data_IF_853104486347
#
_entry.id   IF_853104486347
#
_cell.length_a   1.000
_cell.length_b   1.000
_cell.length_c   1.000
_cell.angle_alpha   90.00
_cell.angle_beta   90.00
_cell.angle_gamma   90.00
#
_symmetry.space_group_name_H-M   'P 1'
#
loop_
_entity.id
_entity.type
_entity.pdbx_description
1 polymer ?
#
# COMPACT_ATOMS: atom_id res chain seq x y z
N UNK A 1 10.66 -32.82 4.86
CA UNK A 1 10.51 -31.70 3.61
C UNK A 1 10.90 -30.72 4.36
N UNK A 2 11.29 -30.40 5.80
CA UNK A 2 11.34 -29.10 6.33
C UNK A 2 13.58 -28.69 5.83
N UNK A 3 13.50 -29.84 5.88
CA UNK A 3 15.61 -29.64 5.99
C UNK A 3 15.81 -29.62 3.86
N UNK A 4 14.88 -29.94 3.27
CA UNK A 4 15.09 -29.58 1.83
C UNK A 4 14.98 -27.92 1.21
N UNK A 5 13.68 -27.12 1.52
CA UNK A 5 13.21 -26.19 1.68
C UNK A 5 14.63 -25.06 1.63
N UNK A 6 15.11 -25.12 2.74
CA UNK A 6 16.75 -24.33 2.76
C UNK A 6 17.92 -24.39 2.12
N UNK A 7 17.80 -25.32 0.88
CA UNK A 7 18.43 -25.59 -0.08
C UNK A 7 18.17 -24.94 -1.24
N UNK A 8 17.00 -24.41 -1.73
CA UNK A 8 16.43 -24.04 -3.01
C UNK A 8 16.93 -22.58 -3.18
N UNK A 9 16.68 -22.35 -4.17
CA UNK A 9 17.33 -20.94 -4.52
C UNK A 9 15.87 -19.79 -3.68
N UNK A 10 16.39 -18.68 -3.67
CA UNK A 10 15.83 -17.83 -2.54
C UNK A 10 14.59 -17.19 -2.86
N UNK A 11 14.42 -17.49 -4.66
CA UNK A 11 13.55 -16.68 -5.69
C UNK A 11 12.49 -18.20 -5.60
N UNK A 12 13.06 -19.10 -5.05
CA UNK A 12 11.94 -20.16 -5.45
C UNK A 12 11.17 -20.39 -4.07
N UNK A 13 12.00 -19.86 -2.98
CA UNK A 13 11.42 -20.14 -1.84
C UNK A 13 10.34 -19.08 -1.44
N UNK A 14 10.36 -18.04 -2.20
CA UNK A 14 9.39 -16.57 -2.25
C UNK A 14 8.55 -17.02 -3.13
N UNK A 15 8.59 -17.87 -3.81
CA UNK A 15 7.69 -18.14 -4.90
C UNK A 15 6.67 -18.70 -4.26
N UNK A 16 7.27 -19.56 -3.44
CA UNK A 16 6.60 -20.59 -3.02
C UNK A 16 5.64 -20.23 -1.63
N UNK A 17 6.33 -19.30 -1.00
CA UNK A 17 5.74 -18.37 -0.19
C UNK A 17 4.01 -17.51 -0.22
N UNK A 18 4.46 -17.23 -1.53
CA UNK A 18 3.72 -16.64 -2.25
C UNK A 18 2.97 -16.98 -2.65
N UNK A 19 2.67 -18.30 -3.72
CA UNK A 19 1.50 -19.14 -3.94
C UNK A 19 1.00 -19.91 -3.28
N UNK A 20 1.52 -20.35 -1.80
CA UNK A 20 0.75 -20.55 -0.98
C UNK A 20 -0.35 -19.81 -0.25
N UNK A 21 0.20 -18.48 -0.03
CA UNK A 21 -0.39 -17.64 0.94
C UNK A 21 -1.97 -17.39 -0.87
N UNK A 22 -1.58 -17.20 -1.55
CA UNK A 22 -2.74 -17.02 -2.67
C UNK A 22 -3.81 -18.10 -2.56
N UNK A 23 -2.99 -19.67 -2.90
CA UNK A 23 -4.23 -20.41 -2.36
C UNK A 23 -4.61 -20.66 -1.39
N UNK A 24 -4.55 -19.84 -0.01
CA UNK A 24 -4.94 -19.85 1.03
C UNK A 24 -6.10 -18.59 0.80
N UNK A 25 -6.13 -17.49 0.21
CA UNK A 25 -6.43 -16.12 -0.25
C UNK A 25 -7.74 -17.31 -1.24
N UNK A 26 -7.23 -17.82 -2.07
CA UNK A 26 -8.10 -18.54 -2.83
C UNK A 26 -9.51 -19.04 -2.65
N UNK A 27 -8.98 -19.81 -1.23
CA UNK A 27 -10.46 -21.09 -1.11
C UNK A 27 -10.86 -19.47 -0.20
N UNK A 28 -10.56 -18.74 0.56
CA UNK A 28 -11.10 -18.03 1.42
C UNK A 28 -12.51 -17.23 0.87
N UNK A 29 -11.63 -16.32 -0.82
CA UNK A 29 -12.40 -16.04 -1.52
C UNK A 29 -14.10 -17.19 -2.07
N UNK A 30 -13.11 -18.40 -2.47
CA UNK A 30 -14.36 -19.17 -2.78
C UNK A 30 -15.61 -19.58 -1.90
N UNK A 31 -14.55 -19.67 -0.18
CA UNK A 31 -16.19 -20.18 0.27
C UNK A 31 -16.53 -19.26 0.87
N UNK A 32 -16.47 -17.87 0.77
CA UNK A 32 -17.41 -16.36 1.30
C UNK A 32 -18.28 -16.16 0.16
N UNK A 33 -17.23 -16.06 -1.35
CA UNK A 33 -18.20 -15.76 -2.90
C UNK A 33 -19.53 -16.93 -2.80
N UNK A 34 -19.37 -18.14 -2.36
CA UNK A 34 -19.98 -18.87 -2.38
C UNK A 34 -21.68 -19.07 -0.73
N UNK A 35 -21.02 -18.01 -0.33
CA UNK A 35 -21.93 -17.88 1.00
C UNK A 35 -22.49 -16.50 0.46
N UNK A 36 -22.24 -15.95 -0.72
CA UNK A 36 -22.99 -14.67 -0.91
C UNK A 36 -24.10 -14.83 -1.50
N UNK A 37 -25.09 -14.17 -1.01
CA UNK A 37 -26.83 -14.62 -1.54
C UNK A 37 -27.35 -13.78 -2.10
N UNK A 38 -26.64 -12.55 -2.29
CA UNK A 38 -27.10 -11.50 -2.95
C UNK A 38 -25.97 -10.32 -2.66
N UNK A 39 -26.14 -9.46 -3.95
CA UNK A 39 -24.96 -7.95 -4.06
C UNK A 39 -25.70 -7.24 -5.43
N UNK A 40 -25.36 -6.11 -5.40
CA UNK A 40 -25.21 -5.44 -6.78
C UNK A 40 -24.87 -6.10 -8.06
N UNK A 41 -23.62 -7.00 -8.04
CA UNK A 41 -22.88 -7.37 -8.91
C UNK A 41 -23.94 -8.98 -9.38
N UNK A 42 -24.33 -9.73 -8.54
CA UNK A 42 -25.17 -10.88 -8.64
C UNK A 42 -26.01 -11.19 -8.17
N UNK A 43 -26.99 -11.76 -8.10
CA UNK A 43 -27.98 -12.55 -7.44
C UNK A 43 -27.61 -13.72 -7.17
N UNK A 44 -27.52 -14.53 -5.73
CA UNK A 44 -26.87 -15.91 -5.54
C UNK A 44 -25.47 -15.82 -5.53
N UNK A 45 -24.80 -17.19 -5.21
CA UNK A 45 -23.43 -17.49 -5.00
C UNK A 45 -22.44 -16.80 -6.25
N UNK A 46 -21.36 -16.14 -5.64
CA UNK A 46 -20.36 -16.01 -6.47
C UNK A 46 -19.22 -17.57 -7.01
N UNK A 47 -18.71 -17.44 -8.03
CA UNK A 47 -17.42 -18.21 -8.01
C UNK A 47 -16.29 -17.34 -8.05
N UNK A 48 -15.59 -17.76 -7.69
CA UNK A 48 -13.91 -17.21 -7.25
C UNK A 48 -13.99 -16.08 -8.22
N UNK A 49 -14.09 -17.03 -9.57
CA UNK A 49 -13.51 -15.26 -10.73
C UNK A 49 -14.44 -13.97 -10.62
N UNK A 50 -15.73 -14.30 -10.13
CA UNK A 50 -16.53 -13.32 -10.07
C UNK A 50 -16.45 -12.69 -8.93
N UNK A 51 -15.86 -13.09 -7.86
CA UNK A 51 -15.79 -12.42 -5.98
C UNK A 51 -14.80 -12.01 -6.12
N UNK A 52 -13.47 -11.87 -7.36
CA UNK A 52 -12.37 -11.23 -7.08
C UNK A 52 -12.46 -9.84 -7.91
N UNK A 53 -13.49 -9.63 -9.04
CA UNK A 53 -14.06 -8.68 -9.38
C UNK A 53 -14.91 -7.46 -9.48
N UNK A 54 -15.69 -7.39 -7.95
CA UNK A 54 -16.62 -7.14 -7.76
C UNK A 54 -15.85 -5.31 -7.04
N UNK A 55 -16.77 -4.56 -6.31
CA UNK A 55 -16.05 -3.63 -5.81
C UNK A 55 -15.15 -2.82 -6.48
N UNK A 56 -14.14 -2.05 -6.13
CA UNK A 56 -12.83 -1.53 -7.06
C UNK A 56 -12.98 -2.13 -8.29
N UNK A 57 -12.33 -3.29 -8.41
CA UNK A 57 -12.78 -3.85 -9.86
C UNK A 57 -13.18 -3.15 -10.88
N UNK A 58 -14.84 -3.21 -10.11
CA UNK A 58 -15.05 -2.66 -11.46
C UNK A 58 -15.43 -1.33 -12.03
N UNK A 59 -14.57 -0.25 -11.16
CA UNK A 59 -14.25 0.69 -11.45
C UNK A 59 -13.10 1.22 -12.11
N UNK A 60 -12.19 -0.33 -12.35
CA UNK A 60 -11.48 -0.74 -12.75
C UNK A 60 -10.82 -1.02 -14.14
N UNK A 61 -12.69 -2.09 -14.26
CA UNK A 61 -13.09 -2.00 -15.83
C UNK A 61 -13.48 -1.30 -16.60
N UNK A 62 -14.35 -0.51 -15.80
CA UNK A 62 -15.07 0.90 -16.76
C UNK A 62 -14.30 1.51 -17.02
N UNK A 63 -12.87 2.29 -16.60
CA UNK A 63 -11.98 2.82 -16.63
C UNK A 63 -11.19 2.10 -18.34
N UNK A 64 -11.08 0.98 -17.98
CA UNK A 64 -10.42 -0.03 -19.19
C UNK A 64 -11.12 0.22 -20.56
N UNK A 65 -12.22 -0.10 -20.33
CA UNK A 65 -13.16 -0.32 -21.02
C UNK A 65 -13.70 1.06 -21.85
N UNK A 66 -14.16 2.29 -20.94
CA UNK A 66 -15.01 3.19 -21.32
C UNK A 66 -13.64 4.64 -21.19
N UNK A 67 -12.97 4.27 -20.46
CA UNK A 67 -12.29 5.38 -20.19
C UNK A 67 -12.45 6.85 -18.83
N UNK A 68 -12.17 7.73 -19.12
CA UNK A 68 -12.31 8.52 -17.73
C UNK A 68 -13.58 9.32 -18.35
N UNK A 69 -14.74 9.86 -17.49
CA UNK A 69 -15.93 10.64 -18.12
C UNK A 69 -15.07 12.32 -18.31
N UNK A 70 -15.33 12.60 -19.22
CA UNK A 70 -15.27 14.28 -20.06
C UNK A 70 -16.27 15.04 -19.12
N UNK A 71 -17.21 15.08 -18.29
CA UNK A 71 -17.49 15.59 -17.29
C UNK A 71 -18.01 14.92 -16.05
N UNK A 72 -17.96 15.41 -14.64
CA UNK A 72 -18.28 14.81 -13.63
C UNK A 72 -19.31 14.59 -13.43
N UNK A 73 -20.27 13.37 -13.20
CA UNK A 73 -21.30 12.62 -13.29
C UNK A 73 -22.05 13.59 -11.54
N UNK A 74 -23.19 13.79 -11.87
CA UNK A 74 -23.77 14.67 -10.71
C UNK A 74 -25.18 13.33 -10.49
N UNK A 75 -24.85 13.61 -9.06
CA UNK A 75 -26.38 12.81 -8.07
C UNK A 75 -27.91 13.45 -8.44
N UNK A 76 -28.74 12.81 -7.31
CA UNK A 76 -30.24 13.32 -7.25
C UNK A 76 -29.94 15.11 -7.06
N UNK A 77 -28.99 15.60 -5.90
CA UNK A 77 -28.82 16.48 -5.54
C UNK A 77 -28.11 17.47 -6.19
N UNK A 78 -27.78 16.86 -7.03
CA UNK A 78 -26.50 18.01 -8.06
C UNK A 78 -25.38 18.16 -7.36
N UNK A 79 -24.53 16.98 -6.50
CA UNK A 79 -23.48 17.12 -5.70
C UNK A 79 -22.77 16.19 -6.91
N UNK A 80 -21.38 16.11 -6.82
CA UNK A 80 -20.23 15.45 -7.72
C UNK A 80 -20.73 13.75 -6.93
N UNK A 81 -21.25 13.01 -8.35
CA UNK A 81 -20.90 11.41 -7.97
C UNK A 81 -19.65 10.83 -7.57
N UNK A 82 -19.40 9.74 -6.83
CA UNK A 82 -18.44 9.20 -6.70
C UNK A 82 -18.54 8.31 -8.30
N UNK A 83 -16.96 8.51 -8.93
CA UNK A 83 -17.09 8.66 -10.41
C UNK A 83 -15.46 7.60 -10.37
N UNK A 84 -14.81 7.42 -11.37
CA UNK A 84 -13.86 7.14 -12.39
C UNK A 84 -12.53 7.58 -11.64
N UNK A 85 -12.71 9.32 -11.91
CA UNK A 85 -11.56 10.04 -11.42
C UNK A 85 -11.01 9.57 -9.94
N UNK A 86 -11.69 8.92 -9.03
CA UNK A 86 -10.80 8.51 -7.89
C UNK A 86 -10.06 7.35 -8.13
N UNK A 87 -10.25 6.76 -9.10
CA UNK A 87 -8.94 5.48 -9.35
C UNK A 87 -8.13 6.20 -10.38
N UNK A 88 -6.54 5.54 -9.84
CA UNK A 88 -5.64 5.82 -10.87
C UNK A 88 -4.92 5.21 -12.55
N UNK A 89 -4.75 5.59 -13.03
CA UNK A 89 -4.71 5.05 -14.15
C UNK A 89 -4.11 3.97 -14.80
N UNK A 90 -3.24 3.52 -13.87
CA UNK A 90 -1.82 2.71 -14.56
C UNK A 90 -2.16 1.29 -14.56
N UNK A 91 -2.99 0.61 -13.57
CA UNK A 91 -3.58 -0.39 -13.59
C UNK A 91 -4.37 -0.83 -14.71
N UNK A 92 -5.78 -0.17 -14.82
CA UNK A 92 -6.62 -0.03 -15.60
C UNK A 92 -5.69 -0.13 -17.04
N UNK A 93 -5.15 0.73 -17.69
CA UNK A 93 -4.50 1.32 -18.59
C UNK A 93 -3.62 -0.04 -18.67
N UNK A 94 -3.38 -0.33 -18.32
CA UNK A 94 -2.22 -1.62 -18.61
C UNK A 94 -3.20 -3.49 -18.68
N UNK A 95 -3.70 -3.06 -17.69
CA UNK A 95 -5.27 -4.41 -17.81
C UNK A 95 -5.38 -4.42 -19.33
N UNK A 96 -6.13 -2.98 -19.57
CA UNK A 96 -6.73 -2.86 -21.25
C UNK A 96 -5.67 -3.48 -22.36
N UNK A 97 -3.92 -2.67 -22.07
CA UNK A 97 -3.60 -2.96 -22.74
C UNK A 97 -3.33 -4.76 -22.97
N UNK A 98 -3.03 -5.41 -21.78
CA UNK A 98 -2.71 -6.77 -21.79
C UNK A 98 -4.44 -7.53 -22.28
N UNK A 99 -5.55 -6.94 -22.30
CA UNK A 99 -6.69 -8.18 -22.70
C UNK A 99 -6.51 -7.58 -24.58
N UNK A 100 -6.10 -6.45 -25.26
CA UNK A 100 -5.89 -6.19 -26.42
C UNK A 100 -4.75 -6.81 -27.33
N UNK A 101 -3.82 -7.17 -26.21
CA UNK A 101 -2.21 -8.04 -26.82
C UNK A 101 -2.64 -9.45 -26.94
N UNK A 102 -3.35 -9.57 -25.13
CA UNK A 102 -3.62 -11.41 -25.24
C UNK A 102 -5.20 -12.03 -26.15
N UNK A 103 -6.02 -11.19 -25.93
CA UNK A 103 -7.38 -11.32 -26.55
C UNK A 103 -8.16 -11.74 -25.99
N UNK A 104 -7.38 -12.01 -24.14
CA UNK A 104 -7.95 -12.41 -22.91
C UNK A 104 -9.07 -11.51 -22.30
N UNK A 105 -10.50 -12.21 -22.06
CA UNK A 105 -11.11 -11.22 -21.25
C UNK A 105 -10.88 -11.06 -20.12
N UNK A 106 -11.36 -9.30 -19.83
CA UNK A 106 -11.01 -8.74 -18.86
C UNK A 106 -10.61 -8.90 -17.32
N UNK A 107 -11.72 -10.09 -16.94
CA UNK A 107 -11.84 -10.85 -15.91
C UNK A 107 -11.07 -11.48 -15.58
N UNK A 108 -10.25 -12.52 -16.65
CA UNK A 108 -8.90 -13.22 -16.49
C UNK A 108 -8.23 -12.07 -16.78
N UNK A 109 -7.76 -11.13 -16.97
CA UNK A 109 -6.13 -10.32 -17.31
C UNK A 109 -6.23 -9.59 -16.11
N UNK A 110 -7.25 -9.08 -15.47
CA UNK A 110 -7.13 -8.15 -14.09
C UNK A 110 -6.41 -8.97 -13.31
N UNK A 111 -7.27 -9.70 -12.27
CA UNK A 111 -6.73 -10.56 -11.23
C UNK A 111 -5.38 -11.36 -11.79
N UNK A 112 -5.48 -11.67 -12.76
CA UNK A 112 -3.40 -12.17 -13.36
C UNK A 112 -2.60 -11.12 -13.09
N UNK A 113 -3.16 -9.98 -13.76
CA UNK A 113 -2.12 -8.83 -13.18
C UNK A 113 -1.78 -8.84 -12.03
N UNK A 114 -2.85 -8.54 -11.13
CA UNK A 114 -2.31 -8.37 -9.62
C UNK A 114 -1.48 -9.64 -9.02
N UNK A 115 -1.78 -10.84 -9.33
CA UNK A 115 -0.76 -11.48 -8.88
C UNK A 115 0.38 -12.06 -9.69
N UNK A 116 0.74 -11.90 -10.92
CA UNK A 116 1.94 -11.54 -11.10
C UNK A 116 2.57 -10.63 -10.46
N UNK A 117 1.97 -9.40 -10.20
CA UNK A 117 2.17 -7.77 -10.02
C UNK A 117 2.88 -8.25 -8.37
N UNK A 118 2.06 -8.71 -7.87
CA UNK A 118 1.98 -9.23 -6.23
C UNK A 118 3.47 -10.54 -5.75
N UNK A 119 3.64 -11.17 -7.16
CA UNK A 119 4.97 -12.31 -6.97
C UNK A 119 5.65 -11.10 -6.77
N UNK A 120 5.90 -10.44 -7.91
CA UNK A 120 7.19 -9.48 -8.26
C UNK A 120 7.15 -8.40 -6.64
N UNK A 121 6.42 -8.40 -6.38
CA UNK A 121 6.04 -7.26 -5.06
C UNK A 121 7.18 -8.09 -3.51
N UNK A 122 6.33 -9.18 -3.77
CA UNK A 122 6.95 -10.35 -2.56
C UNK A 122 8.51 -10.45 -2.94
N UNK A 123 8.97 -10.44 -4.46
CA UNK A 123 10.60 -10.69 -4.70
C UNK A 123 11.20 -9.41 -3.88
N UNK A 124 10.54 -8.04 -5.04
CA UNK A 124 11.39 -7.01 -4.31
C UNK A 124 11.12 -6.77 -2.27
N UNK A 125 10.12 -7.02 -1.85
CA UNK A 125 9.80 -7.31 -0.02
C UNK A 125 11.01 -8.02 -0.26
N UNK A 126 11.36 -9.43 -0.18
CA UNK A 126 12.61 -10.16 0.40
C UNK A 126 13.62 -9.16 0.41
N UNK A 127 14.26 -8.54 -1.11
CA UNK A 127 15.46 -8.09 -1.25
C UNK A 127 15.37 -6.78 -0.29
N UNK A 128 14.12 -6.39 -0.21
CA UNK A 128 14.37 -4.73 0.21
C UNK A 128 14.62 -5.22 2.16
N UNK A 129 13.99 -6.27 2.77
CA UNK A 129 14.24 -6.83 3.89
C UNK A 129 15.29 -7.18 4.15
N UNK A 130 15.93 -8.38 3.16
CA UNK A 130 17.38 -8.71 3.23
C UNK A 130 18.11 -7.55 3.60
N UNK A 131 18.49 -6.49 2.91
CA UNK A 131 19.16 -5.40 2.90
C UNK A 131 19.10 -4.68 3.74
N UNK A 132 17.91 -4.18 4.75
CA UNK A 132 17.85 -3.83 5.95
C UNK A 132 17.98 -4.90 7.20
N UNK A 133 18.11 -6.15 7.06
CA UNK A 133 18.82 -6.87 8.05
C UNK A 133 20.48 -7.07 7.94
N UNK A 134 20.74 -6.76 6.65
CA UNK A 134 22.37 -6.53 6.57
C UNK A 134 22.78 -5.24 7.38
N UNK A 135 21.73 -4.07 7.20
CA UNK A 135 22.08 -2.29 7.66
C UNK A 135 22.09 -3.05 8.89
N UNK A 136 21.13 -3.37 9.24
CA UNK A 136 21.10 -3.55 11.23
C UNK A 136 22.05 -4.65 11.77
N UNK A 137 22.66 -5.35 11.23
CA UNK A 137 23.74 -6.20 11.43
C UNK A 137 25.19 -5.20 11.52
N UNK A 138 25.54 -4.66 10.48
CA UNK A 138 26.22 -3.54 10.37
C UNK A 138 26.45 -2.87 12.30
N UNK A 139 25.09 -2.04 11.91
CA UNK A 139 25.37 -1.30 13.29
C UNK A 139 25.25 -1.68 14.23
N UNK A 140 24.95 -2.98 14.39
CA UNK A 140 24.90 -4.16 15.48
C UNK A 140 26.38 -4.49 16.00
N UNK A 141 26.97 -4.21 14.94
CA UNK A 141 28.25 -5.46 15.13
C UNK A 141 28.52 -6.79 15.43
N UNK A 142 27.41 -7.42 15.28
CA UNK A 142 26.81 -8.96 15.31
C UNK A 142 26.90 -9.65 14.10
N UNK A 143 27.94 -10.57 13.70
CA UNK A 143 28.16 -11.86 12.76
C UNK A 143 26.96 -12.61 12.81
N UNK A 144 25.50 -12.22 12.27
CA UNK A 144 24.52 -13.62 12.77
C UNK A 144 24.39 -14.16 11.43
N UNK A 145 25.34 -14.05 10.41
CA UNK A 145 25.08 -15.08 9.37
C UNK A 145 24.34 -14.99 8.44
N UNK A 146 24.74 -15.18 7.05
CA UNK A 146 23.77 -14.90 5.80
C UNK A 146 22.39 -15.46 6.09
N UNK A 147 22.36 -16.61 6.43
CA UNK A 147 21.48 -17.85 6.78
C UNK A 147 20.23 -17.09 7.45
N UNK A 148 20.68 -16.18 8.25
CA UNK A 148 19.68 -16.18 9.48
C UNK A 148 18.89 -14.94 9.17
N UNK A 149 19.56 -14.06 8.42
CA UNK A 149 18.99 -13.15 7.59
C UNK A 149 17.98 -13.11 6.58
N UNK A 150 18.66 -14.51 5.85
CA UNK A 150 17.55 -14.61 4.58
C UNK A 150 16.41 -15.37 5.27
N UNK A 151 16.85 -16.12 6.29
CA UNK A 151 15.25 -16.72 7.27
C UNK A 151 14.33 -15.47 7.63
N UNK A 152 14.91 -14.96 8.15
CA UNK A 152 14.23 -13.70 8.88
C UNK A 152 13.72 -12.52 7.48
N UNK A 153 13.96 -12.62 6.47
CA UNK A 153 13.31 -11.90 5.45
C UNK A 153 11.92 -12.46 4.68
N UNK A 154 12.03 -13.73 4.78
CA UNK A 154 11.28 -15.10 4.39
C UNK A 154 10.41 -14.96 5.33
N UNK A 155 10.33 -14.80 6.75
CA UNK A 155 9.07 -15.26 7.50
C UNK A 155 8.99 -13.76 7.45
N UNK A 156 9.43 -12.49 7.13
CA UNK A 156 8.73 -11.31 7.47
C UNK A 156 8.10 -11.32 5.73
N UNK A 157 7.84 -11.69 4.94
CA UNK A 157 7.44 -12.09 3.55
C UNK A 157 6.56 -12.48 3.67
N UNK A 158 6.39 -13.49 4.48
CA UNK A 158 5.10 -14.48 4.82
C UNK A 158 4.35 -13.69 5.85
N UNK A 159 4.81 -13.00 6.67
CA UNK A 159 3.86 -12.30 7.38
C UNK A 159 3.16 -11.23 6.79
N UNK A 160 3.67 -10.59 5.80
CA UNK A 160 3.06 -9.90 4.97
C UNK A 160 2.08 -10.63 4.09
N UNK A 161 2.19 -11.44 3.35
CA UNK A 161 1.99 -12.22 1.97
C UNK A 161 0.26 -12.97 2.72
N UNK A 162 0.80 -13.30 4.15
CA UNK A 162 -0.81 -14.29 4.71
C UNK A 162 -0.95 -13.02 5.94
N UNK A 163 -1.00 -11.64 5.84
CA UNK A 163 -1.79 -10.78 6.50
C UNK A 163 -3.39 -10.18 6.44
N UNK A 164 -3.76 -10.03 7.20
CA UNK A 164 -5.20 -9.95 7.43
C UNK A 164 -5.78 -9.32 6.07
N UNK A 165 -4.77 -8.41 5.12
CA UNK A 165 -5.57 -7.78 4.00
C UNK A 165 -5.29 -8.31 2.60
N UNK A 166 -4.12 -9.33 2.13
CA UNK A 166 -3.43 -9.82 1.43
C UNK A 166 -4.40 -10.72 0.99
N UNK A 167 -5.89 -10.93 0.81
CA UNK A 167 -6.57 -12.07 -0.38
C UNK A 167 -6.53 -10.51 -1.83
N UNK A 168 -6.46 -9.15 -1.42
CA UNK A 168 -6.94 -7.69 -2.16
C UNK A 168 -5.74 -8.25 -3.19
N UNK A 169 -4.62 -8.70 -2.73
CA UNK A 169 -3.43 -9.13 -4.08
C UNK A 169 -3.92 -10.05 -4.87
N UNK A 170 -4.59 -10.31 -5.21
CA UNK A 170 -5.16 -11.30 -6.03
C UNK A 170 -6.75 -10.82 -6.82
N UNK A 171 -7.10 -9.88 -6.36
CA UNK A 171 -7.88 -9.23 -7.43
C UNK A 171 -7.81 -7.93 -8.14
N UNK A 172 -8.92 -8.00 -9.19
CA UNK A 172 -8.98 -6.98 -10.20
C UNK A 172 -8.37 -5.22 -9.58
N UNK A 173 -7.76 -5.15 -8.75
CA UNK A 173 -7.33 -4.02 -7.67
C UNK A 173 -5.74 -3.09 -8.32
N UNK A 174 -5.64 -2.17 -8.04
CA UNK A 174 -4.66 -1.65 -8.34
C UNK A 174 -3.37 -1.84 -7.28
N UNK A 175 -3.59 -2.81 -6.13
CA UNK A 175 -3.14 -2.94 -4.89
C UNK A 175 -1.36 -3.71 -5.10
N UNK A 176 -1.85 -4.47 -5.57
CA UNK A 176 -0.46 -5.30 -6.13
C UNK A 176 0.53 -5.07 -6.87
N UNK A 177 0.17 -3.68 -7.52
CA UNK A 177 1.09 -3.13 -8.70
C UNK A 177 1.15 -2.22 -7.83
N UNK A 178 0.67 -0.94 -6.98
CA UNK A 178 1.36 0.02 -6.89
C UNK A 178 1.94 -0.71 -4.88
N UNK A 179 2.22 -1.79 -4.67
CA UNK A 179 2.79 -2.05 -3.44
C UNK A 179 4.09 -2.88 -4.72
N UNK A 180 4.21 -3.64 -5.96
CA UNK A 180 5.57 -3.64 -6.38
C UNK A 180 6.44 -2.19 -6.51
N UNK A 181 5.59 -1.39 -6.90
CA UNK A 181 6.31 -0.44 -7.61
C UNK A 181 6.79 0.89 -6.06
N UNK A 182 6.06 0.50 -5.63
CA UNK A 182 6.43 1.30 -4.18
C UNK A 182 7.60 0.47 -3.16
N UNK A 183 7.34 -0.95 -3.37
CA UNK A 183 8.80 -1.16 -2.59
C UNK A 183 9.78 -1.10 -3.88
N UNK A 184 9.75 -1.52 -4.86
CA UNK A 184 10.80 -0.93 -5.86
C UNK A 184 11.14 0.37 -5.80
N UNK A 185 10.28 0.87 -5.18
CA UNK A 185 10.54 2.72 -5.04
C UNK A 185 12.11 2.69 -3.88
N UNK A 186 11.04 1.86 -2.53
CA UNK A 186 11.45 2.08 -1.63
C UNK A 186 13.36 1.39 -1.72
N UNK A 187 13.10 0.66 -2.57
CA UNK A 187 14.48 -0.48 -2.51
C UNK A 187 15.94 0.54 -2.83
N UNK A 188 15.59 1.32 -3.66
CA UNK A 188 16.00 2.23 -4.63
C UNK A 188 16.71 3.37 -3.78
N UNK A 189 15.89 3.33 -2.91
CA UNK A 189 15.64 4.69 -1.71
C UNK A 189 16.52 4.36 -1.00
N UNK A 190 16.74 3.39 0.09
CA UNK A 190 17.53 2.86 0.85
C UNK A 190 18.77 2.23 0.47
N UNK A 191 19.31 2.36 -1.04
CA UNK A 191 20.34 1.37 -1.97
C UNK A 191 21.31 3.61 -2.70
N UNK A 192 20.44 4.13 -1.98
CA UNK A 192 20.81 5.63 -2.14
C UNK A 192 20.89 5.56 -4.10
N UNK A 193 20.03 5.20 -4.53
CA UNK A 193 20.11 4.72 -6.00
C UNK A 193 18.97 6.74 -6.55
N UNK A 194 19.08 7.34 -6.19
CA UNK A 194 18.06 8.00 -6.46
C UNK A 194 17.20 8.53 -7.63
N UNK A 195 18.12 8.08 -9.14
CA UNK A 195 17.76 8.59 -10.21
C UNK A 195 16.95 7.00 -10.58
N UNK A 196 17.37 5.96 -10.47
CA UNK A 196 16.35 4.85 -10.68
C UNK A 196 15.50 4.74 -10.05
N UNK A 197 15.02 5.30 -8.42
CA UNK A 197 13.87 5.47 -8.04
C UNK A 197 12.94 5.89 -8.76
N UNK A 198 13.21 7.23 -9.54
CA UNK A 198 12.27 7.88 -10.23
C UNK A 198 11.14 7.47 -10.72
N UNK A 199 11.10 6.17 -11.90
CA UNK A 199 10.50 5.46 -12.46
C UNK A 199 9.87 4.48 -11.88
N UNK A 200 10.57 3.69 -10.81
CA UNK A 200 9.34 3.37 -9.96
C UNK A 200 8.53 3.91 -9.16
N UNK A 201 8.85 5.68 -8.59
CA UNK A 201 7.85 6.23 -7.94
C UNK A 201 7.01 6.89 -9.04
N UNK A 202 7.59 7.72 -9.93
CA UNK A 202 6.28 7.78 -11.06
C UNK A 202 4.98 6.56 -11.28
N UNK A 203 5.50 5.66 -11.49
CA UNK A 203 4.72 3.92 -11.56
C UNK A 203 3.61 3.89 -10.40
N UNK A 204 4.58 4.10 -9.22
CA UNK A 204 3.93 4.40 -8.05
C UNK A 204 2.59 5.39 -8.07
N UNK A 205 3.12 6.51 -8.07
CA UNK A 205 2.12 7.56 -8.07
C UNK A 205 0.89 7.38 -9.15
N UNK A 206 1.13 6.63 -10.06
CA UNK A 206 0.07 6.53 -11.17
C UNK A 206 -0.68 4.97 -10.86
N UNK A 207 -0.38 4.41 -9.82
CA UNK A 207 -1.14 3.30 -9.25
C UNK A 207 -2.81 3.50 -8.55
N UNK A 208 -1.89 4.63 -7.46
CA UNK A 208 -2.60 4.55 -5.96
C UNK A 208 -2.24 6.40 -5.87
N UNK A 209 -2.94 7.08 -4.99
CA UNK A 209 -2.98 8.37 -4.23
C UNK A 209 -1.27 8.27 -3.14
N UNK A 210 -0.61 7.45 -3.46
CA UNK A 210 1.13 7.33 -2.47
C UNK A 210 2.03 8.33 -3.07
N UNK A 211 1.45 9.12 -4.43
CA UNK A 211 2.99 10.55 -4.76
C UNK A 211 3.06 11.28 -3.50
N UNK A 212 2.36 11.92 -2.75
CA UNK A 212 2.52 12.89 -1.48
C UNK A 212 3.42 12.25 -0.15
N UNK A 213 2.77 11.49 0.16
CA UNK A 213 3.32 10.79 1.43
C UNK A 213 4.91 9.86 0.92
N UNK A 214 5.16 9.88 -0.46
CA UNK A 214 6.88 9.29 -0.78
C UNK A 214 7.26 10.55 -1.53
N UNK A 215 6.71 11.76 -1.39
CA UNK A 215 7.49 13.16 -1.95
C UNK A 215 7.92 13.21 -0.25
N UNK A 216 7.29 13.69 0.42
CA UNK A 216 7.55 13.64 1.69
C UNK A 216 8.30 12.99 2.68
N UNK A 217 8.19 11.85 2.27
CA UNK A 217 9.11 11.10 2.48
C UNK A 217 10.81 11.40 2.10
N UNK A 218 11.19 11.30 0.93
CA UNK A 218 12.15 11.81 0.05
C UNK A 218 12.56 13.24 0.49
N UNK A 219 12.22 13.89 0.68
CA UNK A 219 11.92 15.03 0.31
C UNK A 219 12.78 15.46 2.02
N UNK A 220 12.03 14.54 3.34
CA UNK A 220 12.80 14.79 4.51
C UNK A 220 13.89 14.01 4.65
N UNK A 221 14.04 13.15 3.86
CA UNK A 221 15.47 12.26 3.89
C UNK A 221 16.52 13.30 3.23
N UNK A 222 16.30 13.50 1.74
CA UNK A 222 17.23 14.68 1.50
C UNK A 222 17.75 15.15 2.47
N UNK A 223 16.86 16.45 3.16
CA UNK A 223 16.87 17.41 4.17
C UNK A 223 17.79 16.59 5.25
N UNK A 224 17.88 15.15 6.08
CA UNK A 224 18.76 14.98 6.60
C UNK A 224 20.00 14.57 5.89
N UNK A 225 19.75 14.16 4.84
CA UNK A 225 21.56 13.84 4.16
C UNK A 225 22.28 15.16 3.91
N UNK A 226 21.60 16.12 3.58
CA UNK A 226 21.86 17.89 3.37
C UNK A 226 22.88 18.32 4.88
N UNK A 227 21.95 18.10 5.79
CA UNK A 227 21.94 18.86 6.91
C UNK A 227 23.33 18.00 7.98
N UNK A 228 23.30 16.48 7.60
CA UNK A 228 24.57 15.59 7.36
C UNK A 228 26.27 16.47 7.03
N UNK A 229 25.26 16.45 5.96
CA UNK A 229 26.79 16.68 5.08
C UNK A 229 26.97 18.26 5.37
N UNK A 230 26.54 19.16 5.56
CA UNK A 230 26.22 20.57 5.78
C UNK A 230 27.08 20.67 7.55
N UNK A 231 26.59 19.68 8.63
CA UNK A 231 27.07 19.55 9.59
C UNK A 231 28.37 18.97 9.89
N UNK A 232 28.66 18.30 8.76
CA UNK A 232 30.50 17.81 8.77
C UNK A 232 31.63 18.73 8.02
N UNK A 233 30.88 19.74 7.16
CA UNK A 233 31.25 20.86 6.28
C UNK A 233 31.51 22.64 7.40
N UNK A 234 30.73 22.44 8.44
CA UNK A 234 30.08 23.60 9.01
C UNK A 234 31.12 24.21 9.15
N UNK A 235 32.62 23.87 9.54
CA UNK A 235 33.72 24.90 9.40
C UNK A 235 34.26 25.84 8.53
N UNK A 236 33.54 25.28 7.39
CA UNK A 236 34.10 25.83 6.01
C UNK A 236 33.30 27.14 5.48
N UNK A 237 33.96 28.03 4.76
CA UNK A 237 33.27 29.19 3.71
C UNK A 237 32.14 28.95 2.96
N UNK A 238 31.18 28.65 2.68
CA UNK A 238 30.06 28.36 1.92
C UNK A 238 29.58 26.68 1.78
N UNK A 239 29.92 26.32 3.22
CA UNK A 239 29.30 24.66 3.73
C UNK A 239 27.88 24.52 3.17
N UNK A 240 26.99 25.32 3.03
CA UNK A 240 26.00 25.20 2.71
C UNK A 240 25.33 24.33 1.44
N UNK A 241 26.12 25.67 0.47
CA UNK A 241 26.29 25.56 -0.89
C UNK A 241 26.75 24.01 -1.53
N UNK A 242 28.16 23.36 -0.84
CA UNK A 242 29.19 22.29 -1.17
C UNK A 242 27.91 21.38 -0.91
N UNK A 243 27.24 21.26 0.39
CA UNK A 243 26.52 20.32 0.75
C UNK A 243 25.22 20.20 -0.07
N UNK A 244 24.63 21.57 -0.76
CA UNK A 244 23.98 21.43 -1.98
C UNK A 244 24.02 20.45 -3.09
N UNK A 245 25.64 20.74 -3.77
CA UNK A 245 26.32 20.08 -4.35
C UNK A 245 26.40 18.57 -4.64
N UNK A 246 26.51 18.08 -3.07
CA UNK A 246 26.92 16.93 -2.72
C UNK A 246 25.48 16.03 -2.92
N UNK A 247 24.41 16.92 -2.61
CA UNK A 247 23.14 16.26 -2.25
C UNK A 247 22.46 16.96 -3.13
N UNK A 248 22.25 17.64 -3.94
CA UNK A 248 22.21 18.22 -5.34
C UNK A 248 20.85 17.41 -6.53
N UNK A 249 21.57 16.30 -6.81
CA UNK A 249 20.65 15.06 -7.43
C UNK A 249 19.20 14.31 -6.43
N UNK A 250 19.63 14.32 -5.21
CA UNK A 250 18.74 13.40 -4.27
C UNK A 250 17.77 14.86 -4.50
N UNK A 251 17.97 16.20 -4.11
CA UNK A 251 17.04 17.61 -3.95
C UNK A 251 16.16 17.08 -5.38
N UNK A 252 16.69 17.05 -6.82
CA UNK A 252 16.02 16.94 -7.74
C UNK A 252 15.06 15.92 -7.29
N UNK A 253 15.49 14.31 -7.24
CA UNK A 253 14.81 13.13 -7.41
C UNK A 253 13.95 13.71 -6.32
N UNK A 254 13.82 14.17 -5.26
CA UNK A 254 12.64 14.53 -4.14
C UNK A 254 11.52 15.37 -4.68
N UNK A 255 11.65 16.57 -5.55
CA UNK A 255 11.00 17.60 -6.26
C UNK A 255 10.36 16.74 -7.33
N UNK A 256 11.03 15.92 -7.80
CA UNK A 256 10.17 15.18 -9.32
C UNK A 256 9.32 14.70 -8.36
N UNK A 257 9.48 13.27 -7.04
CA UNK A 257 8.76 12.65 -6.85
C UNK A 257 7.54 13.56 -6.43
N UNK A 258 7.57 14.60 -5.56
CA UNK A 258 6.49 15.38 -5.45
C UNK A 258 5.73 15.94 -6.20
N UNK A 259 6.50 16.09 -7.61
CA UNK A 259 5.52 16.50 -8.49
C UNK A 259 4.69 15.36 -9.54
N UNK A 260 4.98 14.49 -9.35
CA UNK A 260 4.43 13.05 -9.71
C UNK A 260 2.69 12.92 -8.89
N UNK A 261 2.75 13.26 -8.09
CA UNK A 261 1.59 13.55 -6.88
C UNK A 261 0.48 14.04 -7.65
N UNK A 262 0.84 15.42 -8.81
CA UNK A 262 0.20 16.10 -9.77
C UNK A 262 -0.49 15.74 -10.76
N UNK A 263 0.16 14.59 -11.09
CA UNK A 263 0.13 13.87 -12.56
C UNK A 263 -1.41 13.66 -12.59
N UNK A 264 -1.97 12.81 -11.84
CA UNK A 264 -3.16 12.71 -11.74
C UNK A 264 -4.41 13.71 -11.79
N UNK A 265 -4.30 14.90 -10.48
CA UNK A 265 -5.47 15.67 -10.66
C UNK A 265 -4.90 16.67 -11.86
N UNK A 266 -3.94 16.76 -12.38
CA UNK A 266 -3.73 17.79 -13.86
C UNK A 266 -4.75 17.26 -14.66
N UNK A 267 -4.33 15.97 -15.00
CA UNK A 267 -5.19 15.26 -15.90
C UNK A 267 -6.39 15.18 -15.84
N UNK A 268 -7.03 15.13 -14.55
CA UNK A 268 -8.14 15.25 -14.27
C UNK A 268 -9.11 16.77 -14.69
N UNK A 269 -8.13 17.73 -13.96
CA UNK A 269 -8.74 18.98 -14.77
C UNK A 269 -8.12 18.95 -15.83
N UNK A 270 -7.42 18.58 -16.78
CA UNK A 270 -7.45 19.10 -17.99
C UNK A 270 -8.49 18.58 -19.03
N UNK A 271 -8.76 17.58 -18.89
CA UNK A 271 -9.75 16.73 -19.47
C UNK A 271 -11.59 17.30 -19.03
N UNK A 272 -11.71 18.00 -17.50
CA UNK A 272 -13.24 17.90 -17.22
C UNK A 272 -13.21 19.57 -17.41
N UNK A 273 -12.20 19.97 -17.33
CA UNK A 273 -11.90 21.85 -17.19
C UNK A 273 -12.08 22.31 -16.06
N UNK A 274 -12.03 21.08 -15.69
CA UNK A 274 -12.29 21.93 -13.93
C UNK A 274 -11.40 21.61 -12.78
N UNK A 275 -10.86 22.91 -12.38
CA UNK A 275 -10.05 22.54 -11.23
C UNK A 275 -9.48 21.63 -10.12
N UNK A 276 -10.87 21.42 -9.93
CA UNK A 276 -11.14 21.09 -8.20
C UNK A 276 -11.47 19.63 -8.53
N UNK A 277 -11.46 18.83 -9.73
CA UNK A 277 -12.11 17.90 -10.15
C UNK A 277 -11.89 16.54 -9.60
N UNK A 278 -10.41 16.35 -9.18
CA UNK A 278 -9.99 15.41 -8.25
C UNK A 278 -10.43 15.67 -7.01
N UNK A 279 -10.07 16.69 -6.44
CA UNK A 279 -10.45 16.57 -4.96
C UNK A 279 -12.08 16.60 -5.00
N UNK A 280 -12.86 17.16 -6.05
CA UNK A 280 -14.78 17.03 -5.60
C UNK A 280 -14.86 15.63 -5.80
N UNK A 281 -14.07 14.76 -6.53
CA UNK A 281 -14.24 13.26 -6.84
C UNK A 281 -14.03 12.14 -5.52
N UNK A 282 -12.90 12.46 -4.69
CA UNK A 282 -12.33 12.10 -3.79
C UNK A 282 -13.09 12.49 -2.31
N UNK A 283 -13.96 13.93 -2.47
CA UNK A 283 -14.46 13.90 -1.43
C UNK A 283 -16.52 13.66 -1.74
N UNK A 284 -16.99 13.50 -3.04
CA UNK A 284 -18.00 12.59 -3.36
C UNK A 284 -17.55 10.98 -2.68
N UNK A 285 -16.65 10.75 -2.15
CA UNK A 285 -16.92 9.37 -1.16
C UNK A 285 -17.03 9.42 0.43
N UNK A 286 -17.26 10.54 0.63
CA UNK A 286 -17.47 10.75 1.81
C UNK A 286 -19.30 11.09 2.29
N UNK A 287 -20.01 10.99 3.12
CA UNK A 287 -20.97 11.20 3.21
C UNK A 287 -21.20 12.63 3.68
N UNK A 288 -22.29 13.52 2.78
CA UNK A 288 -22.74 14.83 2.68
C UNK A 288 -21.85 15.49 1.48
N UNK A 289 -20.63 15.40 0.77
CA UNK A 289 -19.84 16.15 0.26
C UNK A 289 -18.98 17.15 0.85
N UNK A 290 -18.58 16.30 2.36
CA UNK A 290 -18.34 17.76 3.00
C UNK A 290 -16.69 18.05 2.33
N UNK A 291 -16.01 19.10 2.83
CA UNK A 291 -14.54 19.75 2.68
C UNK A 291 -14.04 18.96 3.61
N UNK A 292 -12.90 18.30 3.06
CA UNK A 292 -11.08 17.58 3.58
C UNK A 292 -10.95 18.45 5.17
N UNK A 293 -11.76 18.42 5.87
CA UNK A 293 -10.71 19.25 7.60
C UNK A 293 -9.70 17.93 7.88
N UNK A 294 -8.34 18.51 7.95
CA UNK A 294 -7.25 17.77 8.89
C UNK A 294 -7.72 17.07 9.70
N UNK A 295 -7.24 15.68 9.84
CA UNK A 295 -7.49 14.62 11.27
C UNK A 295 -8.99 14.67 11.92
N UNK A 296 -9.71 15.56 11.24
CA UNK A 296 -11.07 15.26 11.93
C UNK A 296 -11.92 14.22 11.60
N UNK A 297 -11.59 13.52 10.22
CA UNK A 297 -12.50 12.29 9.90
C UNK A 297 -12.42 11.08 10.95
N UNK A 298 -11.24 11.31 11.58
CA UNK A 298 -10.71 9.99 12.31
C UNK A 298 -11.30 10.48 13.59
N UNK A 299 -11.66 11.67 14.53
CA UNK A 299 -12.35 11.76 15.33
C UNK A 299 -13.24 11.38 15.28
N UNK A 300 -14.55 12.00 13.88
CA UNK A 300 -15.82 11.90 13.50
C UNK A 300 -16.10 9.70 13.58
N UNK A 301 -14.95 9.34 12.74
CA UNK A 301 -14.97 8.39 12.51
C UNK A 301 -15.31 7.11 14.14
N UNK A 302 -14.24 7.85 14.62
CA UNK A 302 -14.20 7.09 16.07
C UNK A 302 -15.06 7.58 16.74
N UNK A 303 -16.12 8.19 17.23
CA UNK A 303 -17.21 8.50 18.01
C UNK A 303 -17.70 8.18 17.34
N UNK A 304 -18.26 7.88 16.16
CA UNK A 304 -19.32 7.33 15.15
C UNK A 304 -19.18 5.22 14.96
N UNK A 305 -18.31 5.10 15.92
CA UNK A 305 -18.02 3.61 16.09
C UNK A 305 -18.03 3.07 17.93
N UNK A 306 -17.26 4.31 18.33
CA UNK A 306 -17.22 4.24 19.77
C UNK A 306 -18.00 4.77 20.91
N UNK A 307 -19.02 5.81 20.47
CA UNK A 307 -19.24 6.51 21.33
C UNK A 307 -18.51 7.78 21.86
N UNK A 308 -18.64 8.21 22.78
CA UNK A 308 -17.96 9.10 23.76
C UNK A 308 -16.26 8.55 23.82
N UNK A 309 -16.05 7.59 23.81
CA UNK A 309 -15.09 6.68 24.07
C UNK A 309 -14.53 6.87 22.88
N UNK A 310 -14.41 6.95 21.75
CA UNK A 310 -13.71 6.67 20.36
C UNK A 310 -12.65 7.68 20.53
N UNK A 311 -12.54 9.61 20.67
CA UNK A 311 -11.63 9.93 20.34
C UNK A 311 -10.43 9.66 21.28
N UNK A 312 -10.85 9.29 22.66
CA UNK A 312 -10.05 8.43 23.61
C UNK A 312 -8.92 7.31 23.02
N UNK A 313 -9.84 6.49 22.43
CA UNK A 313 -9.12 4.83 22.32
C UNK A 313 -8.09 5.13 20.83
N UNK A 314 -9.01 5.99 20.46
CA UNK A 314 -8.13 6.63 19.26
C UNK A 314 -6.98 7.18 19.28
N UNK A 315 -6.88 7.86 20.17
CA UNK A 315 -5.24 8.63 20.92
C UNK A 315 -4.66 7.60 21.35
N UNK A 316 -5.05 6.92 22.38
CA UNK A 316 -4.67 5.69 22.98
C UNK A 316 -3.41 4.65 21.37
N UNK A 317 -4.81 4.50 21.03
CA UNK A 317 -3.59 3.57 19.78
C UNK A 317 -2.78 4.50 18.82
N UNK A 318 -3.16 5.75 18.13
CA UNK A 318 -1.80 6.32 18.24
C UNK A 318 -0.90 6.56 18.89
N UNK A 319 -0.88 6.81 20.29
CA UNK A 319 0.45 7.21 20.84
C UNK A 319 1.08 5.45 21.13
N UNK A 320 0.44 4.86 21.37
CA UNK A 320 1.02 3.33 21.17
C UNK A 320 2.23 3.06 19.84
N UNK A 321 1.29 2.88 18.60
CA UNK A 321 1.99 3.57 17.46
C UNK A 321 3.19 4.15 17.44
N UNK A 322 3.04 5.11 18.07
CA UNK A 322 3.86 6.36 17.57
C UNK A 322 5.16 5.71 18.57
N UNK A 323 5.09 5.45 19.96
CA UNK A 323 5.65 4.67 20.91
C UNK A 323 6.65 3.51 20.30
N UNK A 324 5.39 2.61 19.58
CA UNK A 324 6.21 1.84 18.68
C UNK A 324 7.02 1.92 17.88
N UNK A 325 7.24 3.03 17.08
CA UNK A 325 7.79 3.67 15.79
C UNK A 325 9.25 3.53 16.99
N UNK A 326 9.32 4.22 17.94
CA UNK A 326 10.85 4.98 18.31
C UNK A 326 11.28 3.80 19.46
N UNK A 327 10.76 2.38 19.58
CA UNK A 327 11.02 1.97 20.10
C UNK A 327 12.31 1.22 19.38
N UNK A 328 13.08 0.79 20.78
CA UNK A 328 14.95 0.10 19.68
C UNK A 328 14.61 -1.30 18.87
N UNK A 329 13.77 -1.64 19.14
CA UNK A 329 13.22 -2.81 17.99
C UNK A 329 13.58 -2.24 16.31
N UNK A 330 12.36 -0.76 16.67
CA UNK A 330 11.89 -0.93 14.96
C UNK A 330 12.90 0.13 14.34
N UNK A 331 13.71 0.64 15.35
CA UNK A 331 15.32 1.84 15.46
C UNK A 331 16.10 0.72 14.16
N UNK A 332 16.34 -0.30 15.02
CA UNK A 332 17.31 -0.95 14.39
C UNK A 332 17.19 -2.28 13.25
N UNK A 333 15.76 -2.75 13.01
CA UNK A 333 15.39 -2.88 11.99
C UNK A 333 15.06 -2.69 10.43
N UNK A 334 14.77 -0.94 10.65
CA UNK A 334 14.26 -0.25 9.52
C UNK A 334 15.30 0.89 9.73
N UNK A 335 15.92 0.83 8.23
CA UNK A 335 16.38 2.28 7.69
C UNK A 335 15.29 3.64 7.93
N UNK A 336 16.46 4.32 8.42
CA UNK A 336 15.78 5.59 8.33
C UNK A 336 14.90 6.15 7.13
N UNK A 337 15.28 5.78 6.00
CA UNK A 337 14.29 6.13 5.01
C UNK A 337 13.20 5.49 4.67
N UNK A 338 13.20 4.36 5.26
CA UNK A 338 11.79 3.65 5.49
C UNK A 338 10.98 3.96 6.49
N UNK A 339 11.55 3.99 7.93
CA UNK A 339 11.07 5.03 8.97
C UNK A 339 10.14 6.20 8.35
N UNK A 340 10.82 7.33 7.75
CA UNK A 340 10.16 8.29 7.00
C UNK A 340 9.70 8.27 6.00
N UNK A 341 9.03 7.03 5.19
CA UNK A 341 7.92 6.42 4.59
C UNK A 341 7.27 5.99 4.99
N UNK A 342 7.15 5.32 6.54
CA UNK A 342 5.69 4.67 7.10
C UNK A 342 5.25 5.67 8.01
N UNK A 343 6.01 6.49 8.99
CA UNK A 343 5.86 8.41 9.38
C UNK A 343 4.97 8.88 8.39
N UNK A 344 5.35 9.56 7.15
CA UNK A 344 5.02 10.08 5.82
C UNK A 344 3.62 9.63 5.41
N UNK A 345 3.58 8.13 5.42
CA UNK A 345 1.98 7.25 4.96
C UNK A 345 1.04 7.54 6.14
N UNK A 346 1.33 7.26 6.80
CA UNK A 346 0.55 7.48 8.61
C UNK A 346 -0.03 8.62 8.78
N UNK A 347 0.62 9.40 8.17
CA UNK A 347 0.34 11.06 8.74
C UNK A 347 -0.46 11.71 7.79
N UNK A 348 0.26 11.06 6.32
CA UNK A 348 -0.87 11.40 5.24
C UNK A 348 -2.19 10.73 5.22
N UNK A 349 -2.32 9.29 5.85
CA UNK A 349 -4.01 9.11 6.19
C UNK A 349 -4.57 9.71 7.14
N UNK A 350 -3.59 9.90 8.16
CA UNK A 350 -4.76 10.73 9.17
C UNK A 350 -4.68 11.87 9.04
N UNK A 351 -4.14 13.02 7.78
CA UNK A 351 -4.76 14.06 7.37
C UNK A 351 -5.86 13.97 6.21
N UNK A 352 -5.57 12.87 5.41
CA UNK A 352 -6.55 12.74 4.69
C UNK A 352 -7.34 12.16 4.35
N UNK A 353 -7.47 10.93 4.60
CA UNK A 353 -8.09 9.59 4.65
C UNK A 353 -9.61 9.57 5.74
N UNK A 354 -10.89 9.34 4.91
CA UNK A 354 -11.85 8.98 5.62
C UNK A 354 -12.10 7.31 6.24
N UNK A 355 -11.47 7.18 7.30
CA UNK A 355 -11.95 5.54 8.12
C UNK A 355 -13.01 5.19 7.59
N UNK A 356 -13.17 3.94 6.75
CA UNK A 356 -13.98 3.35 6.56
C UNK A 356 -13.93 1.98 6.37
N UNK A 357 -14.39 0.67 6.37
CA UNK A 357 -14.00 -0.93 6.14
C UNK A 357 -13.11 -0.76 4.92
N UNK A 358 -12.74 -0.22 4.45
CA UNK A 358 -11.25 -0.10 3.24
C UNK A 358 -10.06 0.41 4.00
N UNK A 359 -10.02 1.20 5.07
CA UNK A 359 -8.99 1.50 5.91
C UNK A 359 -7.99 0.65 6.45
N UNK A 360 -8.24 -1.14 5.66
CA UNK A 360 -7.10 -2.31 6.67
C UNK A 360 -6.61 -2.25 5.27
N UNK A 361 -6.91 -2.37 3.96
CA UNK A 361 -6.30 -2.72 2.44
C UNK A 361 -5.77 -0.97 2.65
N UNK A 362 -5.73 -0.40 3.09
CA UNK A 362 -4.98 0.85 3.07
C UNK A 362 -3.61 1.13 3.60
N UNK A 363 -3.51 -0.01 5.08
CA UNK A 363 -2.62 0.20 5.34
C UNK A 363 -1.53 -0.84 5.14
N UNK A 364 -1.81 -1.38 4.24
CA UNK A 364 -0.94 -2.59 3.30
C UNK A 364 0.68 -1.77 3.08
N UNK A 365 0.68 -0.45 2.79
CA UNK A 365 1.64 0.11 2.84
C UNK A 365 2.70 0.30 3.55
N UNK A 366 2.21 -0.04 5.10
CA UNK A 366 3.01 0.30 6.27
C UNK A 366 3.89 -1.40 6.25
N UNK A 367 3.69 -2.51 4.84
CA UNK A 367 4.28 -3.32 5.29
C UNK A 367 5.47 -3.39 5.63
N UNK A 368 6.49 -2.56 5.77
CA UNK A 368 7.81 -2.25 6.54
C UNK A 368 7.88 -2.45 8.09
N UNK A 369 6.88 -2.92 8.69
CA UNK A 369 6.65 -2.56 10.09
C UNK A 369 6.78 -4.51 10.41
N UNK A 370 6.54 -5.49 9.09
CA UNK A 370 6.19 -6.84 9.63
C UNK A 370 7.66 -7.02 9.87
N UNK A 371 8.72 -6.48 9.39
CA UNK A 371 10.40 -6.92 9.81
C UNK A 371 10.37 -6.52 11.05
N UNK A 372 10.06 -5.96 11.83
CA UNK A 372 10.63 -5.51 13.45
C UNK A 372 9.87 -6.43 14.32
N UNK A 373 8.48 -6.50 13.36
CA UNK A 373 7.52 -7.83 14.47
C UNK A 373 8.38 -8.89 14.33
N UNK A 374 8.75 -9.82 12.97
CA UNK A 374 9.52 -10.91 13.00
C UNK A 374 10.73 -10.82 13.39
N UNK A 375 11.22 -9.56 13.81
CA UNK A 375 12.79 -9.46 14.98
C UNK A 375 12.15 -9.46 16.23
N UNK A 376 11.50 -9.44 16.14
CA UNK A 376 10.66 -8.98 18.35
C UNK A 376 10.96 -11.08 18.71
N UNK A 377 11.09 -12.03 17.88
CA UNK A 377 11.54 -13.05 18.38
C UNK A 377 11.99 -14.08 17.31
N UNK A 378 12.90 -14.65 17.52
CA UNK A 378 13.96 -15.81 16.49
C UNK A 378 12.81 -17.50 16.79
N UNK A 379 11.95 -17.44 17.86
CA UNK A 379 11.28 -18.72 17.91
C UNK A 379 10.33 -18.90 16.62
N UNK A 380 10.58 -19.77 16.08
CA UNK A 380 10.03 -20.76 14.62
C UNK A 380 8.51 -20.67 15.39
N UNK A 381 7.94 -20.44 16.76
CA UNK A 381 6.32 -20.85 17.36
C UNK A 381 5.66 -19.35 17.01
N UNK A 382 6.61 -18.75 17.57
CA UNK A 382 6.28 -16.94 17.60
C UNK A 382 6.00 -16.36 16.09
N UNK A 383 6.94 -16.89 14.93
CA UNK A 383 6.89 -16.50 13.73
C UNK A 383 6.11 -17.29 12.85
N UNK A 384 5.54 -18.70 13.71
CA UNK A 384 4.34 -19.13 13.17
C UNK A 384 2.77 -19.12 12.91
N UNK A 385 2.80 -18.62 14.46
CA UNK A 385 1.23 -17.67 15.19
C UNK A 385 1.24 -16.86 14.50
N UNK A 386 2.21 -15.69 14.10
CA UNK A 386 1.83 -14.81 13.45
C UNK A 386 1.72 -14.49 12.04
N UNK A 387 1.98 -15.59 11.36
CA UNK A 387 1.51 -16.25 9.71
C UNK A 387 0.31 -16.38 10.11
N UNK A 388 0.04 -17.60 10.82
CA UNK A 388 -1.13 -18.22 11.13
C UNK A 388 -2.36 -17.21 11.45
N UNK A 389 -2.05 -16.26 13.07
CA UNK A 389 -2.87 -14.99 13.13
C UNK A 389 -3.14 -14.48 11.68
N UNK A 390 -2.39 -13.19 11.07
CA UNK A 390 -2.76 -13.15 9.66
C UNK A 390 -3.86 -13.99 8.82
N UNK A 391 -3.17 -15.05 8.82
CA UNK A 391 -3.85 -15.81 7.49
C UNK A 391 -5.58 -16.11 8.55
N UNK A 392 -6.21 -16.22 9.74
CA UNK A 392 -6.83 -16.45 10.03
C UNK A 392 -7.82 -14.79 9.82
N UNK A 393 -7.22 -13.95 10.12
CA UNK A 393 -7.75 -12.40 10.21
C UNK A 393 -8.28 -12.12 8.77
N UNK A 394 -7.58 -13.09 7.50
CA UNK A 394 -8.89 -13.05 6.19
C UNK A 394 -9.62 -13.55 5.77
N UNK A 395 -9.96 -14.55 7.39
CA UNK A 395 -11.44 -14.65 7.10
C UNK A 395 -12.60 -13.85 7.51
N UNK A 396 -11.87 -13.31 9.05
CA UNK A 396 -12.90 -12.35 9.64
C UNK A 396 -12.75 -10.77 8.40
N UNK A 397 -11.53 -10.48 7.60
CA UNK A 397 -11.79 -9.49 6.90
C UNK A 397 -12.50 -9.81 5.67
N UNK A 398 -12.37 -11.11 4.68
CA UNK A 398 -12.90 -11.42 3.60
C UNK A 398 -14.63 -11.17 4.24
N UNK A 399 -14.75 -12.39 5.00
CA UNK A 399 -16.37 -12.84 5.54
C UNK A 399 -17.15 -11.51 6.20
N UNK A 400 -16.43 -10.56 6.32
CA UNK A 400 -17.14 -9.52 7.39
C UNK A 400 -17.02 -8.44 6.22
N UNK A 401 -15.93 -7.50 6.02
CA UNK A 401 -15.78 -6.40 5.96
C UNK A 401 -15.85 -6.78 4.13
N UNK A 402 -15.69 -7.56 3.76
CA UNK A 402 -15.84 -7.52 1.73
C UNK A 402 -16.82 -8.38 1.55
N UNK A 403 -17.12 -9.02 2.16
CA UNK A 403 -18.37 -9.52 1.73
C UNK A 403 -19.85 -8.74 2.01
N UNK A 404 -20.64 -8.38 0.82
CA UNK A 404 -21.29 -7.39 0.81
C UNK A 404 -22.96 -7.54 1.20
N UNK A 405 -22.92 -6.61 2.39
CA UNK A 405 -23.95 -6.69 2.80
C UNK A 405 -25.34 -5.83 2.98
N UNK A 406 -26.24 -5.46 2.80
CA UNK A 406 -26.94 -4.15 2.59
C UNK A 406 -27.37 -3.37 4.07
N UNK A 407 -26.59 -2.26 4.04
CA UNK A 407 -27.00 -1.62 5.16
C UNK A 407 -28.16 -0.92 5.40
N UNK A 408 -28.89 -0.55 6.46
CA UNK A 408 -30.54 0.00 6.79
C UNK A 408 -30.33 1.24 6.01
N UNK A 409 -29.39 2.09 5.55
CA UNK A 409 -29.54 3.24 4.62
C UNK A 409 -28.99 2.91 3.64
N UNK A 410 -29.08 1.99 2.98
CA UNK A 410 -28.25 2.08 1.34
C UNK A 410 -27.10 1.46 1.52
N UNK A 411 -26.71 0.43 0.52
CA UNK A 411 -25.33 0.09 -0.16
C UNK A 411 -24.85 -0.86 0.88
N UNK A 412 -23.32 -0.41 1.16
CA UNK A 412 -22.89 -1.39 2.04
C UNK A 412 -21.06 -0.54 1.98
N UNK A 413 -20.72 -0.24 3.23
CA UNK A 413 -18.89 -0.10 2.92
C UNK A 413 -18.16 -0.63 2.31
N UNK A 414 -17.66 0.03 0.97
CA UNK A 414 -16.62 -0.58 0.70
C UNK A 414 -15.30 -1.22 1.18
N UNK A 415 -14.75 -2.19 0.94
CA UNK A 415 -13.63 -2.80 1.74
C UNK A 415 -12.01 -2.46 0.69
#
# INVERSE_FOLDING_TARGET
MVHHFGRWPAAVQVGLVYLASRIVSWFIFSTVGLQQTFSPWKQGAMSYGEFVMIWDADWYQKISQQGYPQALPLDANGLVAQNEWAFYPLYPLLARTLVTVTGLPYETVAPTLSLLAGFGAAWLLYRLFLLCCQQASDSLGTDRGEERWHTTALWAVAAVSFCAVAPVLQTGYAESLGLLFLIWTLLYLVQGSYTLMLVPALLAALTRPVGVPLGAAVGIWWLVCWLRDYSARRPQRGAALAALGTTGWQLISAVMVCAFAFIHPAHAWLVTGRIDAYTATETAWRAGGEHVLPFMPWVHQSQHYLGVAGPLVLTLLLLLFFAALLSRTVRLSLPLPLLLWVLSYTLYMLMFFNPQSSTFRLLLPLFALYLPLVMLSSSRVYRGLLVLSGAAMQFGWVGWLWHWKQLPGGGDYPP
#
